data_IF_206251165996
#
_entry.id   IF_206251165996
#
_cell.length_a   1.000
_cell.length_b   1.000
_cell.length_c   1.000
_cell.angle_alpha   90.00
_cell.angle_beta   90.00
_cell.angle_gamma   90.00
#
_symmetry.space_group_name_H-M   'P 1'
#
loop_
_entity.id
_entity.type
_entity.pdbx_description
1 polymer ?
#
# COMPACT_ATOMS: atom_id res chain seq x y z
N UNK A 1 24.67 14.80 19.05
CA UNK A 1 24.47 13.65 18.47
C UNK A 1 23.25 12.77 18.65
N UNK A 2 22.09 13.18 18.70
CA UNK A 2 21.19 12.45 19.39
C UNK A 2 19.74 12.19 18.64
N UNK A 3 19.41 13.98 18.67
CA UNK A 3 18.34 14.29 17.55
C UNK A 3 18.29 13.50 16.12
N UNK A 4 19.33 14.25 15.51
CA UNK A 4 19.44 13.49 14.08
C UNK A 4 19.62 11.75 13.74
N UNK A 5 19.73 10.75 14.92
CA UNK A 5 19.70 9.59 14.69
C UNK A 5 18.04 9.56 15.37
N UNK A 6 17.30 10.25 15.96
CA UNK A 6 16.17 9.74 15.84
C UNK A 6 15.36 10.13 15.14
N UNK A 7 15.34 11.18 14.10
CA UNK A 7 14.80 11.47 12.87
C UNK A 7 15.23 10.38 12.10
N UNK A 8 16.27 9.79 11.96
CA UNK A 8 16.49 8.97 10.75
C UNK A 8 16.11 7.71 11.08
N UNK A 9 16.07 7.23 11.99
CA UNK A 9 14.75 5.84 12.51
C UNK A 9 13.51 6.19 12.48
N UNK A 10 12.59 7.23 12.95
CA UNK A 10 11.78 7.85 12.49
C UNK A 10 11.35 7.92 10.83
N UNK A 11 11.85 7.95 9.87
CA UNK A 11 11.67 8.36 8.85
C UNK A 11 11.76 7.12 8.37
N UNK A 12 12.94 6.08 8.43
CA UNK A 12 13.17 4.45 8.16
C UNK A 12 11.93 3.48 8.92
N UNK A 13 11.24 4.17 10.06
CA UNK A 13 10.39 3.45 10.45
C UNK A 13 8.52 3.51 9.39
N UNK A 14 8.75 5.33 9.23
CA UNK A 14 7.30 5.40 8.14
C UNK A 14 7.67 4.92 6.63
N UNK A 15 8.81 4.88 6.27
CA UNK A 15 9.07 4.18 4.68
C UNK A 15 8.95 2.84 4.61
N UNK A 16 9.70 2.33 5.78
CA UNK A 16 9.39 0.51 5.95
C UNK A 16 7.95 0.25 6.28
N UNK A 17 7.06 1.33 6.91
CA UNK A 17 5.40 0.93 7.31
C UNK A 17 4.71 1.19 5.86
N UNK A 18 5.20 2.48 5.07
CA UNK A 18 3.96 2.52 4.00
C UNK A 18 4.49 1.19 2.98
N UNK A 19 6.18 0.80 2.77
CA UNK A 19 6.01 -0.08 2.02
C UNK A 19 5.62 -1.11 2.18
N UNK A 20 5.73 -1.78 2.98
CA UNK A 20 4.48 -2.97 4.24
C UNK A 20 3.37 -2.89 3.94
N UNK A 21 2.48 -1.92 3.92
CA UNK A 21 0.86 -1.30 3.61
C UNK A 21 0.68 -1.73 2.46
N UNK A 22 1.71 -1.21 1.58
CA UNK A 22 1.50 -1.12 0.03
C UNK A 22 1.27 -2.56 -0.44
N UNK A 23 2.16 -3.40 -0.05
CA UNK A 23 2.41 -4.88 -0.28
C UNK A 23 1.29 -5.78 0.42
N UNK A 24 0.76 -5.41 1.29
CA UNK A 24 0.04 -5.90 2.09
C UNK A 24 -1.33 -5.53 1.23
N UNK A 25 -2.06 -4.72 0.64
CA UNK A 25 -2.55 -4.18 0.05
C UNK A 25 -2.71 -4.94 -0.94
N UNK A 26 -1.79 -5.37 -1.81
CA UNK A 26 -1.18 -5.67 -3.19
C UNK A 26 -1.56 -7.22 -3.09
N UNK A 27 -1.31 -7.74 -2.11
CA UNK A 27 -1.58 -9.26 -1.79
C UNK A 27 -3.09 -9.29 -2.04
N UNK A 28 -3.66 -8.84 -1.08
CA UNK A 28 -5.05 -8.34 -0.72
C UNK A 28 -5.76 -8.35 -2.17
N UNK A 29 -5.49 -7.55 -2.76
CA UNK A 29 -6.24 -6.98 -3.95
C UNK A 29 -6.24 -8.32 -5.19
N UNK A 30 -5.53 -8.98 -4.96
CA UNK A 30 -4.89 -10.46 -6.34
C UNK A 30 -5.63 -11.85 -5.34
N UNK A 31 -5.21 -11.53 -4.10
CA UNK A 31 -6.47 -12.80 -3.20
C UNK A 31 -7.88 -12.77 -3.64
N UNK A 32 -8.63 -11.94 -3.65
CA UNK A 32 -10.03 -10.73 -3.39
C UNK A 32 -10.50 -11.32 -5.29
N UNK A 33 -9.24 -10.96 -6.10
CA UNK A 33 -9.40 -11.59 -7.37
C UNK A 33 -9.37 -12.76 -8.13
N UNK A 34 -8.55 -13.58 -7.41
CA UNK A 34 -9.22 -14.95 -7.18
C UNK A 34 -10.55 -15.57 -6.74
N UNK A 35 -10.71 -15.20 -5.71
CA UNK A 35 -11.60 -15.20 -4.67
C UNK A 35 -13.29 -15.35 -5.40
N UNK A 36 -13.10 -14.12 -5.95
CA UNK A 36 -14.30 -13.53 -7.17
C UNK A 36 -14.45 -14.61 -8.14
N UNK A 37 -12.60 -14.60 -9.25
CA UNK A 37 -12.97 -15.88 -10.17
C UNK A 37 -13.22 -16.99 -9.44
N UNK A 38 -13.12 -17.55 -8.46
CA UNK A 38 -13.57 -19.15 -7.93
C UNK A 38 -15.00 -19.15 -7.48
N UNK A 39 -15.61 -17.88 -7.39
CA UNK A 39 -17.39 -17.94 -6.63
C UNK A 39 -17.84 -17.27 -7.56
N UNK A 40 -17.43 -16.74 -8.51
CA UNK A 40 -18.18 -16.66 -10.02
C UNK A 40 -18.52 -18.07 -11.05
N UNK A 41 -17.61 -18.84 -10.84
CA UNK A 41 -17.65 -20.07 -11.53
C UNK A 41 -18.65 -21.20 -10.73
N UNK A 42 -19.07 -20.93 -9.23
CA UNK A 42 -19.82 -21.30 -8.51
C UNK A 42 -21.38 -20.89 -8.70
N UNK A 43 -20.98 -19.93 -9.71
CA UNK A 43 -22.82 -19.44 -10.08
C UNK A 43 -23.27 -18.50 -8.71
N UNK A 44 -22.36 -17.97 -7.68
CA UNK A 44 -22.68 -17.10 -6.86
C UNK A 44 -22.40 -15.54 -7.02
N UNK A 45 -23.32 -14.84 -8.20
CA UNK A 45 -23.15 -13.70 -8.68
C UNK A 45 -22.52 -12.77 -7.50
N UNK A 46 -23.40 -12.27 -6.37
CA UNK A 46 -23.37 -11.15 -5.73
C UNK A 46 -22.47 -11.65 -4.83
N UNK A 47 -22.13 -12.79 -4.63
CA UNK A 47 -20.69 -13.16 -3.74
C UNK A 47 -19.67 -12.58 -4.24
N UNK A 48 -19.46 -13.08 -5.92
CA UNK A 48 -18.82 -12.40 -6.29
C UNK A 48 -18.07 -10.95 -7.07
N UNK A 49 -19.35 -10.58 -6.75
CA UNK A 49 -19.62 -9.10 -6.90
C UNK A 49 -18.59 -8.73 -5.74
N UNK A 50 -19.05 -8.78 -4.49
CA UNK A 50 -18.56 -8.45 -3.25
C UNK A 50 -16.99 -8.53 -3.56
N UNK A 51 -16.37 -9.69 -3.38
CA UNK A 51 -14.97 -9.74 -3.59
C UNK A 51 -14.52 -8.80 -4.87
N UNK A 52 -14.64 -8.80 -6.16
CA UNK A 52 -14.46 -7.67 -6.86
C UNK A 52 -14.00 -6.60 -6.66
N UNK A 53 -15.18 -5.91 -5.56
CA UNK A 53 -14.96 -4.64 -4.97
C UNK A 53 -14.07 -4.61 -4.31
N UNK A 54 -13.79 -5.43 -2.98
CA UNK A 54 -12.99 -5.46 -2.28
C UNK A 54 -11.19 -5.77 -2.72
N UNK A 55 -11.64 -6.70 -3.76
CA UNK A 55 -10.05 -6.21 -5.26
C UNK A 55 -9.55 -5.43 -5.47
N UNK A 56 -10.79 -4.48 -5.76
CA UNK A 56 -10.57 -2.67 -6.21
C UNK A 56 -10.28 -2.33 -4.93
N UNK A 57 -10.95 -2.21 -4.55
CA UNK A 57 -10.42 -1.59 -2.64
C UNK A 57 -8.84 -1.44 -2.57
N UNK A 58 -8.65 -2.55 -2.11
CA UNK A 58 -7.31 -3.09 -1.99
C UNK A 58 -6.33 -2.23 -2.81
N UNK A 59 -6.43 -2.41 -4.36
CA UNK A 59 -6.07 -1.95 -4.70
C UNK A 59 -5.67 -0.81 -5.43
N UNK A 60 -6.50 0.07 -4.76
CA UNK A 60 -6.36 1.46 -4.88
C UNK A 60 -5.68 1.96 -3.20
N UNK A 61 -5.81 0.76 -2.39
CA UNK A 61 -5.45 1.28 -1.17
C UNK A 61 -3.45 1.24 -1.44
N UNK A 62 -3.43 0.87 -2.13
CA UNK A 62 -1.73 -0.06 -2.27
C UNK A 62 -1.07 1.58 -3.18
N UNK A 63 -1.91 1.54 -4.34
CA UNK A 63 -1.52 3.15 -4.84
C UNK A 63 -1.15 4.01 -4.17
N UNK A 64 -2.57 4.16 -3.35
CA UNK A 64 -2.21 5.37 -2.17
C UNK A 64 -1.13 5.32 -1.42
N UNK A 65 -0.90 4.06 -0.80
CA UNK A 65 0.64 4.02 0.17
C UNK A 65 1.83 4.39 -0.59
N UNK A 66 1.77 3.70 -2.26
CA UNK A 66 2.91 3.95 -3.02
C UNK A 66 2.94 5.59 -3.35
N UNK A 67 1.93 6.05 -3.56
CA UNK A 67 1.79 7.32 -3.43
C UNK A 67 2.45 8.19 -2.52
N UNK A 68 2.25 7.96 -1.09
CA UNK A 68 2.53 8.58 -0.02
C UNK A 68 3.75 8.50 0.16
N UNK A 69 4.47 6.84 -0.02
CA UNK A 69 5.77 6.58 0.00
C UNK A 69 6.76 7.56 -1.14
N UNK A 70 6.22 7.37 -1.86
CA UNK A 70 6.34 8.58 -3.32
C UNK A 70 6.99 10.07 -2.68
N UNK A 71 5.57 10.99 -2.08
CA UNK A 71 6.00 11.95 -1.41
C UNK A 71 7.02 11.97 -0.30
N UNK A 72 7.14 10.93 0.35
CA UNK A 72 7.77 11.31 1.42
C UNK A 72 9.27 11.09 1.22
N UNK A 73 9.61 10.32 -0.03
CA UNK A 73 10.86 9.69 -0.56
C UNK A 73 11.19 11.20 -1.18
N UNK A 74 10.39 12.13 -1.59
CA UNK A 74 10.70 13.20 -2.62
C UNK A 74 10.91 14.16 -1.37
N UNK A 75 9.79 14.71 -0.24
CA UNK A 75 10.33 15.70 0.92
C UNK A 75 11.44 15.47 1.65
N UNK A 76 12.23 14.33 1.57
CA UNK A 76 13.65 13.41 2.17
C UNK A 76 14.77 14.55 1.01
N UNK A 77 14.47 13.94 -0.21
CA UNK A 77 15.47 14.44 -0.96
C UNK A 77 15.91 16.43 -1.41
N UNK A 78 14.82 16.69 -1.20
CA UNK A 78 14.83 18.10 -1.15
C UNK A 78 14.95 18.53 0.02
N UNK A 79 14.71 17.76 0.63
CA UNK A 79 15.47 18.80 2.32
C UNK A 79 17.08 18.52 2.23
N UNK A 80 17.67 17.61 1.14
CA UNK A 80 19.07 17.51 1.26
C UNK A 80 19.92 18.18 0.45
N UNK A 81 19.05 18.93 -0.05
CA UNK A 81 19.46 19.62 -1.70
C UNK A 81 19.34 21.21 -1.16
N UNK A 82 19.39 21.58 -0.35
CA UNK A 82 19.43 23.39 0.09
C UNK A 82 20.04 23.83 0.79
N UNK A 83 21.70 22.96 1.04
CA UNK A 83 23.01 23.23 1.68
C UNK A 83 24.00 23.32 0.69
#
# INVERSE_FOLDING_TARGET
MRARDTALTAFEATVSGLAKAAAHNERLAGDYARLAAYIAREGRTSAADLFESLSRHHAIRALEERARLGAVLHERNGLDGED
#
